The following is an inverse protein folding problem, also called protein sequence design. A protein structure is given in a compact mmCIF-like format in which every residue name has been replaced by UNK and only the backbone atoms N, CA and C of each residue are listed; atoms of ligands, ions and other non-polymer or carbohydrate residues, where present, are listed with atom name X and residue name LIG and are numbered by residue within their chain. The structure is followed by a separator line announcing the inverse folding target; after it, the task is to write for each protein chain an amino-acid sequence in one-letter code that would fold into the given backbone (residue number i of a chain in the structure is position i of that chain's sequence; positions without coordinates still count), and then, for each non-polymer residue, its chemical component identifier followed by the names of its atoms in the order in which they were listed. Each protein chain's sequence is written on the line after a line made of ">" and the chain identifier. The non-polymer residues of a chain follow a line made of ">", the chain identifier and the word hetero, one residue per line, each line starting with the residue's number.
data_IF_469168514459
#
_entry.id   IF_469168514459
#
_cell.length_a   1.000
_cell.length_b   1.000
_cell.length_c   1.000
_cell.angle_alpha   90.00
_cell.angle_beta   90.00
_cell.angle_gamma   90.00
#
_symmetry.space_group_name_H-M   'P 1'
#
loop_
_entity.id
_entity.type
_entity.pdbx_description
1 polymer ?
#
# COMPACT_ATOMS: atom_id res chain seq x y z
N UNK A 1 10.59 6.49 -14.19
CA UNK A 1 10.02 5.53 -14.45
C UNK A 1 10.22 4.64 -13.14
N UNK A 2 9.11 4.24 -12.69
CA UNK A 2 9.26 3.26 -11.78
C UNK A 2 8.31 1.80 -12.15
N UNK A 3 8.88 0.63 -12.13
CA UNK A 3 7.98 -0.49 -11.91
C UNK A 3 8.21 -1.14 -10.54
N UNK A 4 6.55 -1.48 -10.54
CA UNK A 4 6.25 -2.20 -9.25
C UNK A 4 5.77 -3.42 -9.75
N UNK A 5 5.94 -4.24 -8.57
CA UNK A 5 5.25 -5.74 -9.12
C UNK A 5 3.85 -6.15 -7.53
N UNK A 6 3.07 -6.53 -7.86
CA UNK A 6 2.42 -7.14 -7.25
C UNK A 6 2.06 -8.38 -6.48
N UNK A 7 2.25 -8.15 -4.96
CA UNK A 7 2.57 -9.36 -4.68
C UNK A 7 1.10 -10.24 -4.69
N UNK A 8 1.09 -12.00 -4.66
CA UNK A 8 0.02 -12.80 -4.70
C UNK A 8 -1.13 -12.10 -3.40
N UNK A 9 -1.12 -11.64 -2.64
CA UNK A 9 -2.04 -10.80 -2.14
C UNK A 9 -2.93 -9.67 -2.48
N UNK A 10 -2.24 -9.07 -3.07
CA UNK A 10 -3.14 -7.74 -3.88
C UNK A 10 -2.15 -6.70 -3.95
N UNK A 11 -1.09 -6.82 -3.05
CA UNK A 11 -0.45 -5.51 -2.33
C UNK A 11 0.80 -5.39 -2.96
N UNK A 12 1.48 -3.77 -3.30
CA UNK A 12 2.97 -3.36 -3.55
C UNK A 12 3.93 -2.82 -2.15
N UNK A 13 4.80 -3.28 -2.51
CA UNK A 13 5.90 -2.76 -1.45
C UNK A 13 6.27 -1.00 -1.87
N UNK A 14 5.95 -0.27 -0.54
CA UNK A 14 5.88 1.24 -1.21
C UNK A 14 6.09 1.85 0.73
N UNK A 15 7.44 2.36 0.64
CA UNK A 15 8.29 2.63 1.37
C UNK A 15 8.23 4.28 1.83
N UNK A 16 7.47 5.28 0.85
CA UNK A 16 7.33 6.16 0.96
C UNK A 16 6.55 6.55 0.05
N UNK A 17 6.05 8.30 0.32
CA UNK A 17 5.04 8.52 -1.51
C UNK A 17 6.11 8.78 -2.52
N UNK A 18 4.99 8.65 -3.65
CA UNK A 18 6.04 8.85 -4.86
C UNK A 18 6.20 10.43 -5.14
N UNK A 19 6.52 11.43 -5.88
CA UNK A 19 6.51 12.63 -6.19
C UNK A 19 5.28 12.28 -7.44
N UNK A 20 3.96 13.75 -7.37
CA UNK A 20 3.17 13.26 -8.53
C UNK A 20 3.25 13.25 -9.78
N UNK A 21 4.21 13.82 -10.43
CA UNK A 21 5.01 14.12 -11.72
C UNK A 21 5.84 12.73 -11.77
N UNK A 22 5.50 11.31 -11.23
CA UNK A 22 6.62 10.12 -11.35
C UNK A 22 5.85 9.21 -12.27
N UNK A 23 5.55 8.58 -13.11
CA UNK A 23 5.07 7.56 -13.61
C UNK A 23 5.24 6.45 -13.20
N UNK A 24 4.33 5.27 -12.75
CA UNK A 24 5.29 3.74 -12.16
C UNK A 24 3.81 3.26 -12.40
N UNK A 25 4.72 1.80 -13.37
CA UNK A 25 3.96 0.82 -14.13
C UNK A 25 4.06 0.22 -12.45
N UNK A 26 2.99 -0.87 -12.53
CA UNK A 26 2.52 -1.68 -11.86
C UNK A 26 1.86 -3.34 -12.37
N UNK A 27 3.33 -4.22 -12.53
CA UNK A 27 3.15 -5.97 -12.90
C UNK A 27 1.63 -6.25 -11.45
N UNK A 28 0.34 -6.91 -11.86
CA UNK A 28 -0.13 -7.20 -11.40
C UNK A 28 -0.25 -8.79 -11.01
N UNK A 29 -0.66 -9.21 -10.12
CA UNK A 29 -0.39 -10.80 -10.09
C UNK A 29 -1.19 -11.66 -10.87
N UNK A 30 -2.22 -10.88 -11.72
CA UNK A 30 -3.24 -11.59 -13.09
C UNK A 30 -1.78 -11.57 -14.08
N UNK A 31 -0.60 -11.10 -13.84
CA UNK A 31 0.16 -10.84 -15.16
C UNK A 31 -0.25 -9.57 -16.08
N UNK A 32 -1.06 -8.64 -16.07
CA UNK A 32 -1.61 -7.27 -16.04
C UNK A 32 -0.73 -6.25 -15.72
N UNK A 33 -0.40 -5.02 -16.39
CA UNK A 33 0.66 -4.30 -16.21
C UNK A 33 -0.41 -2.71 -16.23
N UNK A 34 -0.42 -2.17 -15.45
CA UNK A 34 -1.32 -0.68 -15.79
C UNK A 34 0.25 0.62 -14.86
N UNK A 35 -0.11 1.93 -15.81
CA UNK A 35 0.70 2.99 -15.28
C UNK A 35 0.07 3.67 -14.46
N UNK A 36 -0.01 3.83 -13.10
CA UNK A 36 -0.29 4.63 -12.41
C UNK A 36 0.73 5.91 -12.40
N UNK A 37 0.45 7.36 -11.67
CA UNK A 37 0.89 8.43 -11.13
C UNK A 37 0.99 8.47 -9.99
N UNK A 38 2.45 8.92 -9.24
CA UNK A 38 2.64 9.05 -7.75
C UNK A 38 1.90 9.72 -7.29
N UNK A 39 0.73 10.57 -7.37
CA UNK A 39 -0.06 11.19 -6.87
C UNK A 39 -1.51 9.50 -6.46
N UNK A 40 -1.62 9.10 -7.35
CA UNK A 40 -2.80 7.93 -7.30
C UNK A 40 -1.77 6.89 -6.15
N UNK A 41 -0.76 6.44 -6.24
CA UNK A 41 -0.74 5.65 -5.26
C UNK A 41 -0.77 6.10 -3.94
N UNK A 42 -0.21 7.76 -3.52
CA UNK A 42 0.01 8.32 -2.38
C UNK A 42 -1.47 8.63 -1.68
N UNK A 43 -2.59 8.29 -2.85
CA UNK A 43 -3.80 8.11 -2.49
C UNK A 43 -4.52 6.79 -1.85
N UNK A 44 -3.69 6.09 -2.41
CA UNK A 44 -3.81 4.25 -1.95
C UNK A 44 -3.05 4.30 -0.52
N UNK A 45 -1.96 5.09 -0.30
CA UNK A 45 -1.64 4.63 0.30
C UNK A 45 -2.16 5.07 1.60
N UNK A 46 -2.37 7.04 1.52
CA UNK A 46 -3.05 7.25 2.75
C UNK A 46 -4.09 6.91 3.24
N UNK A 47 -5.11 5.92 2.35
CA UNK A 47 -6.26 5.44 2.68
C UNK A 47 -5.76 4.28 3.30
N UNK A 48 -4.51 3.56 2.69
CA UNK A 48 -4.55 2.17 3.93
C UNK A 48 -3.77 2.18 5.07
N UNK A 49 -3.27 3.87 5.67
CA UNK A 49 -2.60 4.23 7.07
C UNK A 49 -3.42 4.11 7.27
N UNK A 50 -4.81 4.92 6.46
CA UNK A 50 -5.86 5.33 7.40
C UNK A 50 -7.03 4.05 8.44
N UNK A 51 -6.76 2.93 7.39
CA UNK A 51 -7.81 1.82 7.78
C UNK A 51 -6.79 1.24 8.58
N UNK A 52 -5.32 1.03 8.59
CA UNK A 52 -4.26 0.71 9.25
C UNK A 52 -4.50 1.49 10.63
N UNK A 53 -4.47 2.72 10.95
CA UNK A 53 -4.50 3.66 12.24
C UNK A 53 -5.87 3.47 12.77
N UNK A 54 -7.34 3.16 11.59
CA UNK A 54 -8.34 2.88 12.57
C UNK A 54 -8.25 1.46 13.35
N UNK A 55 -7.86 0.65 12.18
CA UNK A 55 -7.46 -0.81 13.45
C UNK A 55 -6.91 -0.77 14.88
N UNK A 56 -5.73 -0.47 14.82
CA UNK A 56 -4.46 -0.22 15.69
C UNK A 56 -4.92 0.87 16.73
N UNK A 57 -6.23 1.95 16.08
CA UNK A 57 -6.76 2.44 17.57
C UNK A 57 -7.75 1.43 18.43
N UNK A 58 -8.44 0.40 17.67
CA UNK A 58 -9.41 -0.35 18.28
C UNK A 58 -8.80 -1.39 19.18
N UNK A 59 -7.24 -1.97 18.69
CA UNK A 59 -6.81 -3.26 19.73
C UNK A 59 -5.92 -2.59 20.93
N UNK A 60 -5.22 -1.16 20.58
CA UNK A 60 -5.02 -0.65 21.67
C UNK A 60 -5.26 -0.52 22.96
N UNK A 61 -6.82 -0.92 23.09
CA UNK A 61 -7.38 -1.47 24.59
C UNK A 61 -7.18 -3.22 24.37
N UNK A 62 -5.85 -3.26 24.80
CA UNK A 62 -5.62 -4.54 25.62
C UNK A 62 -5.47 -5.97 25.44
N UNK A 63 -5.40 -6.11 23.93
CA UNK A 63 -4.78 -7.95 23.67
C UNK A 63 -4.16 -7.98 22.18
N UNK A 64 -3.12 -8.11 22.00
CA UNK A 64 -2.64 -8.68 20.65
C UNK A 64 -1.61 -9.71 20.74
N UNK A 65 -2.15 -10.73 20.81
CA UNK A 65 -1.57 -12.05 20.59
C UNK A 65 -1.86 -12.77 19.70
N UNK A 66 -1.66 -12.17 18.29
CA UNK A 66 -1.79 -13.35 17.03
C UNK A 66 -0.63 -12.43 15.97
N UNK A 67 0.16 -13.24 15.30
CA UNK A 67 0.65 -12.62 13.91
C UNK A 67 1.53 -11.70 13.65
N UNK A 68 2.64 -11.47 14.05
CA UNK A 68 4.01 -10.94 13.09
C UNK A 68 3.31 -10.53 11.99
N UNK A 69 2.56 -9.57 11.74
CA UNK A 69 2.53 -8.51 10.83
C UNK A 69 3.75 -7.32 11.09
N UNK A 70 4.85 -7.49 10.31
CA UNK A 70 6.06 -6.76 11.00
C UNK A 70 5.85 -5.24 11.20
N UNK A 71 5.68 -4.88 12.43
CA UNK A 71 5.64 -3.62 12.81
C UNK A 71 6.77 -2.93 12.64
N UNK A 72 6.60 -2.11 11.53
CA UNK A 72 7.99 -0.97 11.40
C UNK A 72 7.60 0.10 12.55
N UNK A 73 8.44 0.40 13.97
CA UNK A 73 7.81 1.27 14.38
C UNK A 73 7.63 2.82 14.46
N UNK A 74 7.52 3.07 12.75
CA UNK A 74 7.60 4.50 12.18
C UNK A 74 6.13 4.95 12.08
N UNK A 75 5.06 3.70 12.43
CA UNK A 75 3.61 4.73 11.84
C UNK A 75 3.68 4.50 10.45
N UNK A 76 3.85 3.47 9.63
CA UNK A 76 4.25 3.31 7.99
C UNK A 76 3.42 2.60 8.04
N UNK A 77 2.40 2.41 6.52
CA UNK A 77 2.37 1.08 6.10
C UNK A 77 3.51 0.69 5.26
N UNK A 78 4.13 -0.59 4.68
CA UNK A 78 4.96 -0.46 3.42
C UNK A 78 4.09 -1.52 2.35
N UNK A 79 2.91 -1.56 2.81
CA UNK A 79 2.02 -2.51 1.77
C UNK A 79 0.97 -1.66 1.25
N UNK A 80 1.01 -1.55 0.19
CA UNK A 80 -0.11 -0.59 0.12
C UNK A 80 -1.11 -1.54 -1.47
N UNK A 81 -2.68 -1.62 -0.48
CA UNK A 81 -3.41 -2.49 -1.59
C UNK A 81 -3.73 -1.95 -2.93
N UNK A 82 -3.39 -2.74 -3.90
CA UNK A 82 -3.62 -2.43 -5.18
C UNK A 82 -4.34 -2.54 -6.28
N UNK A 83 -5.28 -2.35 -7.12
CA UNK A 83 -6.18 -3.04 -8.17
C UNK A 83 -6.24 -2.48 -9.57
N UNK A 84 -6.49 -2.74 -10.28
CA UNK A 84 -6.46 -2.51 -11.70
C UNK A 84 -7.84 -1.74 -11.83
N UNK A 85 -7.82 -0.78 -12.54
CA UNK A 85 -8.73 0.49 -11.85
C UNK A 85 -8.83 1.15 -10.95
N UNK A 86 -7.75 1.22 -10.03
CA UNK A 86 -7.55 2.62 -9.05
C UNK A 86 -7.42 3.73 -10.23
N UNK A 87 -6.76 4.01 -11.29
CA UNK A 87 -6.48 4.96 -11.68
C UNK A 87 -7.80 5.65 -12.76
N UNK A 88 -8.37 5.24 -12.68
CA UNK A 88 -9.95 5.65 -13.64
C UNK A 88 -11.02 6.59 -12.85
#
# INVERSE_FOLDING_TARGET
>A
MINLQQDAEGFIRMNRHFPGSVRISITFADGTAEEFSGQQLNQAYDGALAEYRAQNHMDAKGFSRVSKQRIDPGNKVEFVRVHPGMGS
#
